data_IF_171720525898
#
_entry.id   IF_171720525898
#
_cell.length_a   1.000
_cell.length_b   1.000
_cell.length_c   1.000
_cell.angle_alpha   90.00
_cell.angle_beta   90.00
_cell.angle_gamma   90.00
#
_symmetry.space_group_name_H-M   'P 1'
#
loop_
_entity.id
_entity.type
_entity.pdbx_description
1 polymer ?
#
# COMPACT_ATOMS: atom_id res chain seq x y z
N UNK A 1 -7.97 3.49 19.28
CA UNK A 1 -8.03 2.94 18.14
C UNK A 1 -7.03 1.33 18.02
N UNK A 2 -7.68 0.35 17.24
CA UNK A 2 -6.97 -0.33 16.50
C UNK A 2 -6.04 -0.21 15.18
N UNK A 3 -4.74 -1.22 15.19
CA UNK A 3 -4.07 -0.76 13.70
C UNK A 3 -4.44 -0.66 12.34
N UNK A 4 -5.43 -1.60 12.18
CA UNK A 4 -6.69 -1.56 10.99
C UNK A 4 -7.25 -0.57 10.88
N UNK A 5 -7.53 0.11 11.98
CA UNK A 5 -8.49 1.32 11.59
C UNK A 5 -7.68 2.86 11.37
N UNK A 6 -6.69 2.65 11.89
CA UNK A 6 -5.61 3.30 11.56
C UNK A 6 -4.97 3.96 10.29
N UNK A 7 -4.83 2.33 9.81
CA UNK A 7 -4.38 2.15 8.33
C UNK A 7 -5.67 2.11 7.62
N UNK A 8 -6.41 2.32 7.44
CA UNK A 8 -7.78 2.24 6.71
C UNK A 8 -7.93 4.19 6.77
N UNK A 9 -7.58 4.64 7.83
CA UNK A 9 -7.30 6.02 7.30
C UNK A 9 -6.10 6.35 7.25
N UNK A 10 -5.05 5.99 6.66
CA UNK A 10 -3.90 6.32 6.10
C UNK A 10 -4.35 5.97 4.77
N UNK A 11 -4.16 5.03 4.62
CA UNK A 11 -4.95 4.38 3.10
C UNK A 11 -5.79 5.43 2.71
N UNK A 12 -6.91 5.79 3.33
CA UNK A 12 -7.80 7.06 2.72
C UNK A 12 -6.90 8.30 2.29
N UNK A 13 -6.31 8.88 3.27
CA UNK A 13 -5.57 9.83 3.00
C UNK A 13 -4.25 10.00 1.61
N UNK A 14 -3.57 8.22 1.92
CA UNK A 14 -3.00 8.63 0.45
C UNK A 14 -3.84 8.26 -1.17
N UNK A 15 -4.89 7.76 -0.90
CA UNK A 15 -6.05 7.54 -2.30
C UNK A 15 -5.96 9.21 -2.72
N UNK A 16 -6.68 10.38 -1.53
CA UNK A 16 -7.00 11.57 -1.63
C UNK A 16 -5.64 12.54 -2.48
N UNK A 17 -4.40 12.34 -1.90
CA UNK A 17 -3.31 12.67 -2.60
C UNK A 17 -3.19 12.44 -4.22
N UNK A 18 -4.08 11.26 -4.68
CA UNK A 18 -3.51 11.23 -6.29
C UNK A 18 -4.64 12.32 -6.97
N UNK A 19 -5.25 13.02 -6.23
CA UNK A 19 -6.48 13.92 -6.77
C UNK A 19 -6.21 15.46 -6.15
N UNK A 20 -5.10 15.48 -5.73
CA UNK A 20 -4.99 17.24 -5.10
C UNK A 20 -3.66 17.13 -4.96
N UNK A 21 -3.06 18.75 -5.24
CA UNK A 21 -1.91 18.91 -5.02
C UNK A 21 -1.42 18.90 -3.89
N UNK A 22 -0.12 19.14 -3.27
CA UNK A 22 0.28 19.39 -2.19
C UNK A 22 0.20 20.35 -1.14
N UNK A 23 -0.29 21.65 -1.85
CA UNK A 23 -1.39 23.23 -1.31
C UNK A 23 -2.38 22.06 -0.83
N UNK A 24 -3.62 21.27 -1.73
CA UNK A 24 -4.60 21.37 -1.65
C UNK A 24 -4.43 19.87 -0.29
N UNK A 25 -4.03 19.32 -0.63
CA UNK A 25 -3.72 18.21 0.75
C UNK A 25 -4.06 18.62 2.11
N UNK A 26 -2.87 19.80 2.65
CA UNK A 26 -2.50 20.56 3.50
C UNK A 26 -4.41 20.53 3.99
N UNK A 27 -5.51 20.84 3.39
CA UNK A 27 -6.24 21.90 3.63
C UNK A 27 -7.28 20.53 3.60
N UNK A 28 -7.24 19.35 2.69
CA UNK A 28 -7.68 18.38 2.85
C UNK A 28 -7.84 17.33 4.01
N UNK A 29 -6.27 17.07 4.29
CA UNK A 29 -5.90 16.36 5.74
C UNK A 29 -6.41 17.07 6.72
N UNK A 30 -6.62 18.72 6.90
CA UNK A 30 -7.74 19.24 8.23
C UNK A 30 -8.90 18.97 8.23
N UNK A 31 -9.63 18.88 7.05
CA UNK A 31 -11.08 18.68 6.99
C UNK A 31 -11.43 17.59 7.19
N UNK A 32 -10.53 16.35 6.64
CA UNK A 32 -10.85 14.66 6.92
C UNK A 32 -11.13 14.60 8.44
N UNK A 33 -9.84 15.07 9.39
CA UNK A 33 -10.08 14.48 10.48
C UNK A 33 -11.28 15.31 11.41
N UNK A 34 -11.40 16.73 11.49
CA UNK A 34 -12.98 17.13 11.22
C UNK A 34 -14.08 16.55 11.24
N UNK A 35 -14.55 15.48 10.21
CA UNK A 35 -15.09 14.75 9.87
C UNK A 35 -15.48 13.31 10.44
N UNK A 36 -14.11 13.24 10.89
CA UNK A 36 -13.74 12.23 12.09
C UNK A 36 -14.67 12.24 13.38
N UNK A 37 -14.76 13.67 13.40
CA UNK A 37 -15.09 14.04 15.12
C UNK A 37 -14.48 13.57 16.43
N UNK A 38 -14.43 12.54 17.14
CA UNK A 38 -13.98 12.67 18.52
C UNK A 38 -12.59 11.57 17.89
N UNK A 39 -11.40 12.18 18.04
CA UNK A 39 -10.35 11.39 17.66
C UNK A 39 -9.51 11.61 18.50
N UNK A 40 -8.54 10.51 19.39
CA UNK A 40 -7.97 10.68 20.42
C UNK A 40 -6.31 11.89 19.68
N UNK A 41 -5.86 12.27 20.23
CA UNK A 41 -4.94 13.22 19.72
C UNK A 41 -3.67 11.98 19.55
N UNK A 42 -3.06 11.32 19.79
CA UNK A 42 -2.41 10.32 20.02
C UNK A 42 -2.55 9.43 19.01
N UNK A 43 -3.67 8.88 18.15
CA UNK A 43 -4.55 8.70 17.37
C UNK A 43 -4.28 9.26 16.27
N UNK A 44 -4.57 10.77 15.96
CA UNK A 44 -4.61 11.27 14.88
C UNK A 44 -3.08 11.19 14.76
N UNK A 45 -1.98 11.90 15.99
CA UNK A 45 -0.95 12.19 15.46
C UNK A 45 0.14 10.88 14.71
N UNK A 46 -0.79 9.76 15.30
CA UNK A 46 0.06 8.36 14.83
C UNK A 46 -0.06 8.08 13.35
N UNK A 47 -1.69 8.63 12.86
CA UNK A 47 -1.97 8.26 11.44
C UNK A 47 -1.04 9.53 10.46
N UNK A 48 -1.36 10.77 10.78
CA UNK A 48 -0.21 11.42 10.58
C UNK A 48 1.19 11.83 9.93
N UNK A 49 1.64 11.13 11.13
CA UNK A 49 2.96 11.19 10.87
C UNK A 49 3.43 9.57 10.30
N UNK A 50 2.46 8.85 9.72
CA UNK A 50 3.08 7.43 9.43
C UNK A 50 2.62 8.36 7.80
N UNK A 51 1.17 8.90 7.89
CA UNK A 51 0.78 8.99 6.15
C UNK A 51 2.09 9.90 5.51
N UNK A 52 2.81 11.00 6.38
CA UNK A 52 3.76 11.85 5.91
C UNK A 52 5.53 11.24 5.55
N UNK A 53 5.40 10.36 6.41
CA UNK A 53 6.73 9.43 6.03
C UNK A 53 6.60 8.74 4.96
N UNK A 54 5.43 8.02 4.56
CA UNK A 54 5.09 7.54 3.26
C UNK A 54 5.04 8.08 2.40
N UNK A 55 4.72 9.61 2.02
CA UNK A 55 5.04 10.05 1.23
C UNK A 55 6.41 10.85 1.08
N UNK A 56 6.90 11.02 1.99
CA UNK A 56 8.44 10.96 1.71
C UNK A 56 9.09 9.99 1.24
N UNK A 57 8.28 8.86 1.17
CA UNK A 57 9.15 7.68 0.15
C UNK A 57 8.33 7.47 -0.72
N UNK A 58 7.69 8.53 -1.74
CA UNK A 58 6.92 7.81 -2.93
C UNK A 58 7.25 7.34 -3.74
N UNK A 59 8.96 8.10 -4.14
CA UNK A 59 9.62 7.74 -5.00
C UNK A 59 10.36 6.21 -5.33
N UNK A 60 10.73 6.17 -4.11
CA UNK A 60 11.72 5.36 -3.15
C UNK A 60 10.42 3.60 -3.61
N UNK A 61 9.51 3.87 -3.45
CA UNK A 61 8.27 3.01 -3.26
C UNK A 61 7.86 2.23 -4.85
N UNK A 62 7.70 3.67 -5.46
CA UNK A 62 7.16 3.19 -6.49
C UNK A 62 8.22 2.45 -7.28
N UNK A 63 9.32 3.24 -7.37
CA UNK A 63 10.39 2.23 -7.93
C UNK A 63 10.62 0.81 -8.15
N UNK A 64 10.17 0.67 -6.16
CA UNK A 64 9.85 -0.41 -6.00
C UNK A 64 8.95 -1.73 -6.54
N UNK A 65 7.72 -1.18 -6.89
CA UNK A 65 6.69 -1.15 -7.69
C UNK A 65 7.14 -1.67 -8.67
N UNK A 66 7.51 -0.55 -9.69
CA UNK A 66 7.82 -1.07 -10.86
C UNK A 66 8.99 -1.94 -11.15
N UNK A 67 9.90 -2.01 -10.04
CA UNK A 67 10.69 -3.63 -10.22
C UNK A 67 10.14 -4.91 -10.38
N UNK A 68 8.66 -4.88 -9.36
CA UNK A 68 8.35 -6.10 -9.47
C UNK A 68 7.49 -6.36 -9.84
N UNK A 69 6.58 -5.26 -10.53
CA UNK A 69 5.10 -5.43 -11.49
C UNK A 69 5.47 -5.22 -13.16
N UNK A 70 6.51 -5.60 -13.56
CA UNK A 70 6.72 -5.53 -14.92
C UNK A 70 5.30 -5.34 -16.00
N UNK A 71 5.10 -5.21 -16.74
CA UNK A 71 3.93 -4.87 -17.71
C UNK A 71 3.01 -3.90 -17.03
N UNK A 72 3.01 -3.61 -15.64
CA UNK A 72 2.04 -2.98 -14.79
C UNK A 72 2.80 -1.34 -13.90
N UNK A 73 3.10 -1.11 -14.57
CA UNK A 73 3.97 0.65 -14.13
C UNK A 73 2.81 1.25 -13.51
N UNK A 74 3.54 1.54 -12.06
CA UNK A 74 2.49 2.62 -11.37
C UNK A 74 1.61 3.47 -11.86
N UNK A 75 2.34 4.32 -13.18
CA UNK A 75 1.44 4.91 -13.83
C UNK A 75 0.29 4.05 -14.44
N UNK A 76 -0.24 3.07 -14.48
CA UNK A 76 -1.37 2.29 -15.13
C UNK A 76 -1.87 1.68 -14.39
N UNK A 77 -1.55 1.78 -12.91
CA UNK A 77 -2.66 0.73 -12.27
C UNK A 77 -3.74 1.89 -11.85
N UNK A 78 -5.10 1.54 -11.18
CA UNK A 78 -5.92 1.86 -11.13
C UNK A 78 -5.72 2.68 -9.32
N UNK A 79 -6.32 3.64 -9.34
CA UNK A 79 -5.62 4.73 -7.89
C UNK A 79 -6.05 3.43 -6.71
N UNK A 80 -7.06 2.90 -6.20
CA UNK A 80 -6.95 1.57 -5.39
C UNK A 80 -5.98 1.00 -5.33
N UNK A 81 -5.68 0.32 -6.60
CA UNK A 81 -4.55 -0.89 -5.99
C UNK A 81 -3.50 -0.09 -5.82
N UNK A 82 -2.64 0.79 -6.22
CA UNK A 82 -1.96 1.50 -6.09
C UNK A 82 -1.35 2.28 -4.51
N UNK A 83 -2.85 2.62 -4.28
CA UNK A 83 -2.59 2.96 -3.20
C UNK A 83 -2.36 2.32 -2.04
N UNK A 84 -3.08 0.76 -1.80
CA UNK A 84 -2.69 -0.37 -1.39
C UNK A 84 -1.14 -0.77 -1.34
N UNK A 85 -1.03 -0.78 -2.57
CA UNK A 85 0.77 -1.19 -3.15
C UNK A 85 1.43 -0.78 -1.86
N UNK A 86 1.11 0.88 -2.30
CA UNK A 86 2.12 1.79 -1.42
C UNK A 86 1.76 1.59 -0.41
N UNK A 87 1.28 1.39 0.27
CA UNK A 87 1.38 1.85 2.05
C UNK A 87 1.68 -0.07 2.46
N UNK A 88 1.50 -0.75 1.56
CA UNK A 88 1.96 -2.24 1.79
C UNK A 88 3.68 -2.43 1.70
N UNK A 89 3.96 -1.99 0.52
CA UNK A 89 5.47 -1.94 -0.03
C UNK A 89 6.46 -0.96 1.60
N UNK A 90 5.82 0.36 2.22
CA UNK A 90 6.17 1.44 3.20
C UNK A 90 6.35 0.09 3.94
N UNK A 91 5.47 -0.56 4.74
CA UNK A 91 5.27 -1.05 5.53
C UNK A 91 6.37 -2.30 5.57
N UNK A 92 6.27 -2.69 4.48
CA UNK A 92 7.13 -4.28 4.27
C UNK A 92 8.69 -3.83 4.37
N UNK A 93 9.18 -3.09 3.83
CA UNK A 93 10.53 -2.36 3.63
C UNK A 93 11.16 -1.39 4.63
N UNK A 94 10.12 -0.88 5.49
CA UNK A 94 10.51 0.90 6.39
C UNK A 94 9.56 0.50 7.37
N UNK A 95 8.94 -0.16 7.74
CA UNK A 95 8.17 -0.17 8.98
C UNK A 95 8.85 -1.58 9.68
N UNK A 96 9.21 -1.80 10.60
CA UNK A 96 10.04 -2.97 11.22
C UNK A 96 8.61 -3.04 12.21
N UNK A 97 8.28 -2.53 12.90
CA UNK A 97 6.91 -2.85 13.61
C UNK A 97 6.12 -3.44 13.15
N UNK A 98 5.87 -3.75 11.56
CA UNK A 98 4.77 -4.71 11.26
C UNK A 98 5.48 -5.49 10.46
N UNK A 99 5.23 -6.75 10.87
CA UNK A 99 5.52 -8.11 9.74
C UNK A 99 5.34 -8.02 8.75
N UNK A 100 5.82 -8.42 7.75
CA UNK A 100 5.59 -8.67 5.95
C UNK A 100 4.30 -9.08 6.04
N UNK A 101 3.64 -10.71 6.52
CA UNK A 101 2.64 -11.35 6.15
C UNK A 101 1.70 -9.95 6.68
N UNK A 102 1.55 -9.26 7.68
CA UNK A 102 0.21 -8.53 8.22
C UNK A 102 0.64 -7.39 7.17
N UNK A 103 1.45 -6.82 6.65
CA UNK A 103 1.55 -5.79 5.88
C UNK A 103 0.75 -6.67 4.65
N UNK A 104 1.16 -7.48 4.09
CA UNK A 104 0.32 -8.19 2.67
C UNK A 104 -1.12 -8.63 2.96
N UNK A 105 -1.37 -9.14 4.27
CA UNK A 105 -3.01 -8.95 4.20
C UNK A 105 -4.06 -8.19 4.40
N UNK A 106 -2.95 -6.72 5.24
CA UNK A 106 -3.82 -6.01 5.28
C UNK A 106 -4.13 -5.58 4.39
N UNK A 107 -3.54 -4.86 3.25
CA UNK A 107 -3.83 -4.02 1.99
C UNK A 107 -4.39 -4.71 1.20
N UNK A 108 -4.10 -6.52 1.14
CA UNK A 108 -5.22 -7.22 0.29
C UNK A 108 -6.21 -7.12 0.42
N UNK A 109 -6.94 -7.06 2.14
CA UNK A 109 -8.33 -6.47 2.09
C UNK A 109 -8.84 -5.16 2.24
N UNK A 110 -7.81 -3.87 2.08
CA UNK A 110 -8.19 -2.81 1.63
C UNK A 110 -8.52 -2.66 0.36
N UNK A 111 -7.57 -3.47 -0.57
CA UNK A 111 -7.91 -3.11 -2.02
C UNK A 111 -9.10 -4.15 -2.01
N UNK A 112 -9.53 -5.20 -1.21
CA UNK A 112 -10.69 -5.61 -1.64
C UNK A 112 -12.10 -4.94 -1.34
N UNK A 113 -12.14 -4.25 -0.33
CA UNK A 113 -12.85 -3.36 -0.08
C UNK A 113 -13.06 -2.47 -0.69
N UNK A 114 -12.33 -1.43 -1.04
CA UNK A 114 -12.43 -0.13 -1.95
C UNK A 114 -12.35 -0.43 -3.49
N UNK A 115 -11.70 -1.67 -3.93
CA UNK A 115 -11.48 -1.64 -5.27
C UNK A 115 -12.54 -2.75 -5.62
N UNK A 116 -12.62 -3.79 -4.68
CA UNK A 116 -13.37 -5.22 -4.80
C UNK A 116 -12.42 -6.72 -4.88
N UNK A 117 -12.38 -7.69 -5.36
CA UNK A 117 -11.76 -8.79 -5.58
C UNK A 117 -11.10 -8.96 -6.65
N UNK A 118 -10.67 -8.46 -7.59
CA UNK A 118 -9.85 -8.10 -8.64
C UNK A 118 -8.58 -7.45 -8.25
N UNK A 119 -8.93 -6.63 -7.47
CA UNK A 119 -8.20 -5.67 -6.71
C UNK A 119 -7.43 -6.17 -5.71
N UNK A 120 -8.00 -7.06 -4.82
CA UNK A 120 -6.97 -8.00 -4.09
C UNK A 120 -6.32 -8.83 -4.54
N UNK A 121 -6.47 -9.38 -5.59
CA UNK A 121 -6.06 -10.84 -6.11
C UNK A 121 -4.19 -10.01 -6.66
N UNK A 122 -4.86 -8.98 -7.72
CA UNK A 122 -3.91 -8.18 -7.97
C UNK A 122 -2.94 -8.01 -7.06
N UNK A 123 -3.43 -7.17 -6.25
CA UNK A 123 -2.54 -6.28 -5.02
C UNK A 123 -1.40 -7.87 -4.24
N UNK A 124 -2.49 -8.89 -4.35
CA UNK A 124 -1.78 -9.61 -3.28
C UNK A 124 -0.57 -11.06 -4.56
N UNK A 125 -0.76 -10.65 -5.85
CA UNK A 125 0.51 -11.12 -6.93
C UNK A 125 1.52 -10.05 -6.65
N UNK A 126 1.50 -9.27 -6.61
CA UNK A 126 2.63 -8.40 -6.86
C UNK A 126 3.32 -8.66 -5.07
N UNK A 127 2.58 -8.23 -4.25
CA UNK A 127 3.30 -8.03 -3.09
C UNK A 127 3.68 -9.27 -2.77
N UNK A 128 3.36 -10.66 -3.15
CA UNK A 128 3.55 -11.49 -3.32
C UNK A 128 5.79 -11.56 -3.67
N UNK A 129 5.54 -11.32 -5.07
CA UNK A 129 6.70 -11.20 -5.50
C UNK A 129 7.68 -10.47 -5.03
N UNK A 130 7.08 -8.91 -4.01
CA UNK A 130 7.98 -8.30 -3.69
C UNK A 130 8.52 -8.98 -2.62
N UNK A 131 7.73 -9.94 -1.64
CA UNK A 131 8.14 -10.91 -0.18
C UNK A 131 9.47 -11.59 -0.77
N UNK A 132 9.03 -12.55 -2.00
CA UNK A 132 9.86 -13.61 -2.45
C UNK A 132 11.77 -12.67 -3.02
N UNK A 133 11.05 -11.56 -3.44
CA UNK A 133 12.59 -10.87 -3.39
C UNK A 133 12.89 -11.01 -4.84
N UNK A 134 11.61 -11.59 -5.56
CA UNK A 134 12.20 -11.81 -7.50
C UNK A 134 11.65 -10.92 -8.45
N UNK A 135 12.44 -10.29 -8.85
CA UNK A 135 11.90 -9.28 -9.43
C UNK A 135 11.58 -10.04 -11.27
N UNK A 136 10.67 -8.87 -11.70
CA UNK A 136 10.20 -9.55 -13.02
C UNK A 136 11.17 -8.82 -14.19
N UNK A 137 12.32 -10.14 -14.33
CA UNK A 137 12.60 -9.88 -15.36
C UNK A 137 12.85 -11.01 -16.78
N UNK A 138 13.84 -10.84 -17.95
CA UNK A 138 13.48 -11.92 -18.89
C UNK A 138 14.07 -13.12 -18.35
N UNK A 139 14.92 -13.49 -17.33
CA UNK A 139 15.61 -14.57 -17.44
C UNK A 139 14.36 -15.41 -15.77
N UNK A 140 13.70 -14.76 -15.55
CA UNK A 140 12.43 -15.05 -14.20
C UNK A 140 11.45 -15.51 -15.05
N UNK A 141 11.23 -15.47 -16.06
CA UNK A 141 10.18 -16.20 -16.93
C UNK A 141 10.17 -17.47 -16.51
N UNK A 142 10.97 -18.28 -16.81
CA UNK A 142 11.99 -19.59 -16.82
C UNK A 142 10.85 -19.79 -15.85
N UNK A 143 10.49 -19.45 -14.38
CA UNK A 143 9.82 -19.99 -13.45
C UNK A 143 8.66 -19.21 -12.69
N UNK A 144 8.12 -18.86 -13.59
CA UNK A 144 6.82 -18.28 -13.06
C UNK A 144 5.54 -18.70 -11.90
N UNK A 145 5.67 -20.30 -12.04
CA UNK A 145 4.69 -21.16 -10.95
C UNK A 145 5.35 -20.77 -9.31
N UNK A 146 6.80 -20.82 -9.75
CA UNK A 146 7.24 -20.81 -8.07
C UNK A 146 6.72 -19.81 -7.10
N UNK A 147 7.15 -18.49 -8.14
CA UNK A 147 6.53 -17.35 -7.36
C UNK A 147 5.09 -17.34 -7.03
N UNK A 148 4.32 -18.03 -8.08
CA UNK A 148 3.02 -17.74 -7.44
C UNK A 148 2.82 -18.61 -6.28
N UNK A 149 3.28 -19.77 -6.11
CA UNK A 149 3.18 -20.85 -5.02
C UNK A 149 3.15 -19.75 -3.50
N UNK A 150 4.44 -19.08 -3.93
CA UNK A 150 5.01 -18.27 -2.77
C UNK A 150 4.46 -17.16 -2.24
N UNK A 151 3.66 -16.32 -3.34
CA UNK A 151 2.67 -15.48 -3.13
C UNK A 151 1.30 -16.06 -2.10
N UNK A 152 0.96 -17.35 -2.31
CA UNK A 152 -0.09 -17.51 -1.92
C UNK A 152 0.40 -18.16 -0.47
N UNK A 153 1.78 -18.50 0.24
CA UNK A 153 1.78 -18.90 1.11
C UNK A 153 2.19 -17.83 2.07
N UNK A 154 2.73 -16.54 1.43
CA UNK A 154 2.94 -15.25 2.43
C UNK A 154 1.31 -14.92 2.66
N UNK A 155 0.12 -14.76 1.42
CA UNK A 155 -0.85 -14.31 1.89
C UNK A 155 -1.81 -14.99 3.19
N UNK A 156 -1.44 -15.97 3.18
CA UNK A 156 -2.20 -16.69 3.94
C UNK A 156 -1.47 -16.40 5.66
#
# INVERSE_FOLDING_TARGET
MRRSEQREHIFKLMFMTQFNSENEMSDQVSMYFDTLGELEEKDQEAIQNKYQHILEHLDEIDQILNDYSRGWKTTRMNRVDLTALRLAVYEMKMDEEVPVGVAINEAVELAKLFGGEDSGSFVNGILGKIASGKKDSGEEHKKPRRQTHSAKIIIR
#
